data_IF_419236193562
#
_entry.id   IF_419236193562
#
_cell.length_a   1.000
_cell.length_b   1.000
_cell.length_c   1.000
_cell.angle_alpha   90.00
_cell.angle_beta   90.00
_cell.angle_gamma   90.00
#
_symmetry.space_group_name_H-M   'P 1'
#
loop_
_entity.id
_entity.type
_entity.pdbx_description
1 polymer ?
#
# COMPACT_ATOMS: atom_id res chain seq x y z
N UNK A 1 -20.79 -21.44 -2.29
CA UNK A 1 -21.94 -21.30 -1.00
C UNK A 1 -22.76 -19.90 -1.57
N UNK A 2 -24.06 -20.02 -1.54
CA UNK A 2 -24.84 -19.43 -1.62
C UNK A 2 -25.35 -17.88 -0.85
N UNK A 3 -25.54 -16.61 -0.99
CA UNK A 3 -25.93 -16.18 -0.55
C UNK A 3 -27.20 -16.69 0.50
N UNK A 4 -27.88 -17.57 0.00
CA UNK A 4 -29.03 -18.05 1.14
C UNK A 4 -28.22 -19.14 2.00
N UNK A 5 -27.47 -20.02 1.50
CA UNK A 5 -26.72 -21.06 2.13
C UNK A 5 -25.69 -20.04 3.57
N UNK A 6 -25.26 -18.74 3.18
CA UNK A 6 -24.50 -18.31 4.10
C UNK A 6 -24.80 -17.61 5.34
N UNK A 7 -26.21 -16.59 4.99
CA UNK A 7 -27.53 -16.25 6.03
C UNK A 7 -28.32 -17.04 6.51
N UNK A 8 -28.43 -18.69 6.12
CA UNK A 8 -28.63 -19.76 7.12
C UNK A 8 -28.04 -20.02 8.59
N UNK A 9 -26.51 -19.77 7.73
CA UNK A 9 -25.81 -20.35 8.80
C UNK A 9 -25.60 -19.38 10.18
N UNK A 10 -25.52 -18.35 9.70
CA UNK A 10 -25.93 -17.05 11.10
C UNK A 10 -27.42 -16.36 11.07
N UNK A 11 -28.24 -17.83 11.21
CA UNK A 11 -29.56 -17.27 11.10
C UNK A 11 -30.05 -16.81 12.52
N UNK A 12 -29.67 -17.08 13.87
CA UNK A 12 -29.69 -16.86 14.82
C UNK A 12 -29.29 -15.37 15.65
N UNK A 13 -28.31 -14.48 14.22
CA UNK A 13 -28.00 -13.41 14.68
C UNK A 13 -28.71 -12.28 14.45
N UNK A 14 -28.43 -11.05 15.04
CA UNK A 14 -29.20 -9.82 15.07
C UNK A 14 -29.51 -9.78 13.60
N UNK A 15 -30.43 -8.53 13.42
CA UNK A 15 -30.51 -7.95 11.86
C UNK A 15 -29.32 -7.31 11.16
N UNK A 16 -28.73 -6.29 12.28
CA UNK A 16 -27.51 -5.52 11.90
C UNK A 16 -26.13 -6.20 11.50
N UNK A 17 -26.12 -7.92 12.18
CA UNK A 17 -25.26 -8.52 12.31
C UNK A 17 -25.13 -9.78 10.51
N UNK A 18 -26.55 -9.47 10.15
CA UNK A 18 -27.39 -10.39 9.20
C UNK A 18 -27.17 -8.89 8.04
N UNK A 19 -27.14 -7.93 8.03
CA UNK A 19 -26.74 -6.99 7.15
C UNK A 19 -25.36 -6.77 6.76
N UNK A 20 -24.42 -6.59 8.18
CA UNK A 20 -23.13 -6.44 7.47
C UNK A 20 -22.48 -7.78 7.22
N UNK A 21 -23.33 -9.06 7.22
CA UNK A 21 -22.93 -10.42 6.71
C UNK A 21 -23.38 -10.21 4.95
N UNK A 22 -24.16 -9.45 4.97
CA UNK A 22 -24.57 -9.57 3.62
C UNK A 22 -23.74 -8.45 2.71
N UNK A 23 -23.49 -7.46 3.54
CA UNK A 23 -22.25 -6.89 2.51
C UNK A 23 -21.22 -7.36 2.46
N UNK A 24 -20.27 -7.27 3.50
CA UNK A 24 -19.33 -8.26 3.42
C UNK A 24 -19.67 -9.50 2.21
N UNK A 25 -20.36 -10.33 2.05
CA UNK A 25 -20.59 -11.16 0.96
C UNK A 25 -20.81 -10.62 -0.50
N UNK A 26 -21.29 -9.49 -0.35
CA UNK A 26 -21.76 -8.13 -1.86
C UNK A 26 -20.16 -7.94 -2.11
N UNK A 27 -19.70 -7.26 -0.96
CA UNK A 27 -17.90 -7.00 -1.24
C UNK A 27 -16.88 -7.88 -2.04
N UNK A 28 -17.11 -9.34 -1.76
CA UNK A 28 -16.54 -10.24 -2.20
C UNK A 28 -16.48 -10.80 -3.31
N UNK A 29 -18.00 -10.82 -3.87
CA UNK A 29 -18.55 -11.12 -5.03
C UNK A 29 -18.60 -9.67 -5.76
N UNK A 30 -18.37 -8.52 -5.39
CA UNK A 30 -18.47 -7.24 -6.45
C UNK A 30 -16.97 -6.42 -6.41
N UNK A 31 -15.98 -7.49 -6.10
CA UNK A 31 -14.37 -6.92 -5.82
C UNK A 31 -14.13 -5.76 -4.77
N UNK A 32 -14.39 -5.19 -3.73
CA UNK A 32 -14.63 -3.74 -2.54
C UNK A 32 -15.53 -2.67 -3.18
N UNK A 33 -16.46 -3.04 -3.51
CA UNK A 33 -17.14 -2.02 -4.72
C UNK A 33 -18.03 -1.58 -3.49
N UNK A 34 -18.10 -0.49 -2.50
CA UNK A 34 -19.40 -0.02 -1.71
C UNK A 34 -20.79 -0.03 -2.25
N UNK A 35 -21.88 -0.41 -1.36
CA UNK A 35 -22.66 -0.82 -1.64
C UNK A 35 -24.30 0.08 -0.92
N UNK A 36 -25.06 0.18 -2.00
CA UNK A 36 -25.91 1.16 -1.30
C UNK A 36 -27.01 0.18 0.14
N UNK A 37 -27.61 1.00 0.34
CA UNK A 37 -28.76 0.12 1.27
C UNK A 37 -29.65 -0.24 0.30
N UNK A 38 -30.01 -0.29 -0.65
CA UNK A 38 -31.28 -0.82 -1.81
C UNK A 38 -30.30 -2.54 -2.23
N UNK A 39 -29.20 -2.10 -2.44
CA UNK A 39 -28.50 -3.58 -3.18
C UNK A 39 -28.99 -4.61 -1.95
N UNK A 40 -28.32 -4.35 -0.69
CA UNK A 40 -28.02 -5.17 0.23
C UNK A 40 -30.02 -5.55 0.83
N UNK A 41 -30.23 -4.79 0.86
CA UNK A 41 -32.18 -5.25 1.50
C UNK A 41 -32.39 -6.38 0.26
N UNK A 42 -32.03 -5.69 -1.12
CA UNK A 42 -32.49 -6.60 -2.31
C UNK A 42 -31.54 -7.87 -2.33
N UNK A 43 -30.51 -8.33 -1.86
CA UNK A 43 -30.13 -9.08 -1.49
C UNK A 43 -30.56 -10.16 -0.67
N UNK A 44 -30.56 -9.58 0.51
CA UNK A 44 -31.44 -10.54 1.43
C UNK A 44 -33.18 -11.13 1.22
N UNK A 45 -33.11 -9.87 0.62
CA UNK A 45 -34.56 -10.82 0.36
C UNK A 45 -34.60 -11.96 -0.73
N UNK A 46 -33.74 -11.58 -1.87
CA UNK A 46 -33.57 -12.93 -2.76
C UNK A 46 -33.05 -13.87 -2.55
N UNK A 47 -32.29 -13.95 -1.07
CA UNK A 47 -31.72 -14.46 -0.27
C UNK A 47 -33.05 -15.20 0.28
N UNK A 48 -33.85 -15.38 0.72
CA UNK A 48 -35.41 -15.58 1.09
C UNK A 48 -34.59 -15.32 2.79
N UNK A 49 -34.62 -14.21 3.30
CA UNK A 49 -34.16 -14.48 4.74
C UNK A 49 -35.76 -13.99 5.16
N UNK A 50 -36.48 -14.66 6.32
CA UNK A 50 -37.96 -14.33 6.94
C UNK A 50 -37.88 -12.68 7.26
N UNK A 51 -38.96 -12.45 6.76
CA UNK A 51 -39.12 -10.74 7.22
C UNK A 51 -38.35 -9.90 6.70
N UNK A 52 -37.20 -9.94 5.77
CA UNK A 52 -36.32 -8.71 5.52
C UNK A 52 -37.25 -7.71 4.71
N UNK A 53 -38.37 -8.05 4.15
CA UNK A 53 -38.64 -7.40 3.28
C UNK A 53 -39.22 -5.65 4.62
N UNK A 54 -39.73 -5.94 5.56
CA UNK A 54 -39.81 -4.90 6.65
C UNK A 54 -38.64 -4.41 6.81
N UNK A 55 -37.19 -4.80 6.59
CA UNK A 55 -36.28 -4.62 7.87
C UNK A 55 -35.43 -2.74 7.29
N UNK A 56 -35.10 -2.35 8.27
CA UNK A 56 -34.58 -0.83 7.85
C UNK A 56 -33.52 -0.73 7.93
N UNK A 57 -32.70 -1.46 6.64
CA UNK A 57 -31.07 -1.38 6.31
C UNK A 57 -30.61 -0.02 6.17
N UNK A 58 -30.91 1.13 6.18
CA UNK A 58 -30.21 2.17 6.38
C UNK A 58 -30.39 2.63 7.78
N UNK A 59 -30.83 2.48 8.78
CA UNK A 59 -30.81 2.31 10.55
C UNK A 59 -30.16 1.42 10.87
N UNK A 60 -29.83 0.33 10.28
CA UNK A 60 -28.95 -1.16 10.28
C UNK A 60 -27.60 -0.81 10.24
N UNK A 61 -26.80 0.02 8.81
CA UNK A 61 -26.02 0.92 9.17
C UNK A 61 -25.49 2.11 9.68
N UNK A 62 -26.37 2.77 10.18
CA UNK A 62 -26.62 3.56 11.41
C UNK A 62 -26.07 3.38 12.62
N UNK A 63 -26.37 1.87 13.22
CA UNK A 63 -26.55 1.19 14.14
C UNK A 63 -25.23 0.59 13.98
N UNK A 64 -24.98 -0.28 13.40
CA UNK A 64 -23.99 -0.83 12.82
C UNK A 64 -22.02 0.24 13.80
N UNK A 65 -22.37 1.28 13.51
CA UNK A 65 -21.33 2.07 13.94
C UNK A 65 -19.80 2.20 13.25
N UNK A 66 -19.03 1.53 14.06
CA UNK A 66 -17.44 1.48 13.86
C UNK A 66 -16.55 0.53 12.89
N UNK A 67 -18.00 -0.75 12.85
CA UNK A 67 -18.00 -1.65 11.65
C UNK A 67 -18.32 -1.07 9.82
N UNK A 68 -18.51 -0.07 10.10
CA UNK A 68 -18.78 0.64 8.21
C UNK A 68 -18.63 1.93 8.51
N UNK A 69 -18.36 2.12 7.34
CA UNK A 69 -18.55 3.72 7.06
C UNK A 69 -18.90 4.35 5.76
N UNK A 70 -19.33 5.53 5.32
CA UNK A 70 -19.68 6.01 4.25
C UNK A 70 -19.14 5.87 3.38
N UNK A 71 -18.77 5.48 2.34
CA UNK A 71 -17.74 5.53 1.26
C UNK A 71 -17.82 6.42 0.08
N UNK A 72 -19.24 7.55 0.39
CA UNK A 72 -20.03 8.21 -1.17
C UNK A 72 -21.58 8.33 -0.98
N UNK A 73 -21.48 8.81 -2.33
CA UNK A 73 -22.36 8.48 -2.73
C UNK A 73 -23.05 8.30 -4.47
N UNK A 74 -23.72 7.47 -4.48
CA UNK A 74 -23.95 6.79 -6.20
C UNK A 74 -24.63 7.47 -7.46
N UNK A 75 -24.83 7.77 -8.30
CA UNK A 75 -24.90 8.66 -9.35
C UNK A 75 -26.46 9.18 -8.68
N UNK A 76 -27.36 8.72 -7.70
CA UNK A 76 -28.75 9.13 -7.69
C UNK A 76 -28.83 9.55 -6.40
N UNK A 77 -27.42 9.91 -6.06
CA UNK A 77 -27.52 10.70 -4.37
C UNK A 77 -27.48 9.93 -3.55
N UNK A 78 -27.52 8.26 -3.27
CA UNK A 78 -28.24 7.39 -2.17
C UNK A 78 -26.67 7.08 -1.67
N UNK A 79 -26.46 7.14 -0.24
CA UNK A 79 -25.76 6.58 1.09
C UNK A 79 -24.96 5.32 0.30
N UNK A 80 -23.79 5.37 0.13
CA UNK A 80 -22.73 3.86 -0.14
C UNK A 80 -22.03 3.63 1.22
N UNK A 81 -22.33 2.16 1.18
CA UNK A 81 -21.63 1.94 2.69
C UNK A 81 -20.45 1.09 2.45
N UNK A 82 -19.48 0.63 3.11
CA UNK A 82 -18.23 0.27 3.44
C UNK A 82 -17.84 -0.99 4.79
N UNK A 83 -17.66 -1.66 4.58
CA UNK A 83 -17.20 -2.50 6.08
C UNK A 83 -15.63 -1.86 6.17
N UNK A 84 -15.70 -1.22 7.49
CA UNK A 84 -14.02 -0.55 7.74
C UNK A 84 -13.64 -2.50 8.32
N UNK A 85 -12.09 -2.19 8.16
CA UNK A 85 -11.04 -3.39 9.04
C UNK A 85 -11.88 -3.84 10.27
N UNK A 86 -12.53 -3.60 10.58
CA UNK A 86 -13.23 -3.51 12.49
C UNK A 86 -14.47 -4.31 12.30
N UNK A 87 -15.07 -4.16 10.62
CA UNK A 87 -16.08 -4.38 10.65
C UNK A 87 -15.65 -6.07 9.87
N UNK A 88 -15.11 -6.27 8.99
CA UNK A 88 -14.62 -7.59 8.52
C UNK A 88 -14.34 -8.53 10.03
N UNK A 89 -13.60 -8.32 10.82
CA UNK A 89 -13.12 -8.84 12.04
C UNK A 89 -14.52 -9.30 12.55
N UNK A 90 -15.20 -8.62 12.86
CA UNK A 90 -16.72 -8.38 13.37
C UNK A 90 -17.67 -9.47 12.50
N UNK A 91 -17.75 -9.28 11.34
CA UNK A 91 -18.16 -10.90 10.75
C UNK A 91 -17.66 -11.73 10.61
N UNK A 92 -16.49 -12.09 10.80
CA UNK A 92 -15.17 -12.83 10.93
C UNK A 92 -15.90 -13.61 12.12
N UNK A 93 -16.24 -13.23 13.63
CA UNK A 93 -16.28 -13.31 14.84
C UNK A 93 -17.14 -14.22 15.18
N UNK A 94 -18.45 -13.83 13.95
CA UNK A 94 -19.84 -14.53 14.03
C UNK A 94 -20.02 -15.65 12.72
N UNK A 95 -19.53 -15.99 11.61
CA UNK A 95 -19.99 -16.15 10.40
C UNK A 95 -18.79 -17.49 10.27
N UNK A 96 -19.13 -18.49 10.33
CA UNK A 96 -17.99 -19.32 9.82
C UNK A 96 -17.15 -19.01 8.36
N UNK A 97 -16.30 -18.00 8.12
CA UNK A 97 -15.87 -17.64 6.85
C UNK A 97 -15.05 -18.86 6.42
N UNK A 98 -14.68 -20.11 6.56
CA UNK A 98 -13.82 -21.21 5.75
C UNK A 98 -14.84 -21.20 4.01
N UNK A 99 -15.48 -20.28 3.79
CA UNK A 99 -15.47 -20.21 1.94
C UNK A 99 -15.90 -18.86 1.61
N UNK A 100 -16.38 -17.93 2.39
CA UNK A 100 -16.30 -16.38 1.89
C UNK A 100 -14.73 -16.07 1.37
N UNK A 101 -14.27 -16.08 -0.04
CA UNK A 101 -13.53 -14.98 -0.32
C UNK A 101 -12.86 -13.49 0.07
N UNK A 102 -13.73 -12.89 0.86
CA UNK A 102 -13.81 -11.68 1.80
C UNK A 102 -12.63 -11.82 2.98
N UNK A 103 -12.94 -13.34 3.53
CA UNK A 103 -11.10 -13.58 3.51
C UNK A 103 -9.79 -12.71 3.01
N UNK A 104 -10.16 -13.24 1.71
CA UNK A 104 -9.02 -13.00 0.96
C UNK A 104 -9.02 -11.36 0.04
N UNK A 105 -9.63 -10.46 0.27
CA UNK A 105 -9.51 -9.29 -0.53
C UNK A 105 -8.56 -8.67 0.56
N UNK A 106 -8.80 -7.92 1.98
CA UNK A 106 -7.71 -8.22 3.30
C UNK A 106 -7.12 -8.94 3.51
N UNK A 107 -7.29 -10.19 3.80
CA UNK A 107 -6.04 -11.37 3.64
C UNK A 107 -5.05 -11.33 2.57
N UNK A 108 -5.34 -11.07 1.35
CA UNK A 108 -4.10 -10.81 0.09
C UNK A 108 -3.59 -10.00 0.26
N UNK A 109 -4.52 -8.28 0.51
CA UNK A 109 -3.45 -7.37 0.91
C UNK A 109 -2.46 -7.23 2.24
N UNK A 110 -3.21 -7.94 3.07
CA UNK A 110 -2.27 -7.98 4.34
C UNK A 110 -0.93 -9.16 4.18
N UNK A 111 -1.48 -10.21 3.45
CA UNK A 111 -0.46 -11.11 2.73
C UNK A 111 0.58 -10.56 1.82
N UNK A 112 -0.01 -9.52 0.86
CA UNK A 112 1.14 -9.00 -0.09
C UNK A 112 1.69 -7.80 0.67
N UNK A 113 1.10 -7.14 1.65
CA UNK A 113 2.15 -6.25 2.67
C UNK A 113 2.85 -7.26 3.38
N UNK A 114 2.43 -7.72 3.72
CA UNK A 114 3.62 -9.27 4.49
C UNK A 114 4.86 -9.59 4.20
N UNK A 115 4.53 -9.88 2.83
CA UNK A 115 5.62 -10.22 1.43
C UNK A 115 6.39 -9.09 1.59
N UNK A 116 5.84 -7.67 1.24
CA UNK A 116 6.62 -6.82 1.40
C UNK A 116 7.22 -6.40 2.84
N UNK A 117 6.93 -6.71 3.93
CA UNK A 117 7.33 -6.67 4.99
C UNK A 117 8.98 -7.39 4.72
N UNK A 118 8.55 -8.75 4.48
CA UNK A 118 10.01 -9.78 4.41
C UNK A 118 10.52 -9.29 3.44
N UNK A 119 10.44 -8.21 2.24
CA UNK A 119 10.90 -8.14 1.45
C UNK A 119 12.55 -7.32 2.12
N UNK A 120 11.75 -6.25 2.87
CA UNK A 120 12.30 -4.99 3.24
C UNK A 120 13.17 -5.48 4.72
N UNK A 121 12.55 -6.87 5.26
CA UNK A 121 13.60 -7.20 6.19
C UNK A 121 14.91 -7.87 6.06
N UNK A 122 15.23 -8.07 5.10
CA UNK A 122 17.23 -8.47 4.43
C UNK A 122 17.68 -6.76 4.71
N UNK A 123 17.25 -5.52 4.64
CA UNK A 123 18.18 -4.79 4.63
C UNK A 123 18.75 -4.51 6.53
N UNK A 124 19.91 -4.58 6.11
CA UNK A 124 20.77 -4.84 7.40
C UNK A 124 21.29 -3.37 8.47
N UNK A 125 21.66 -2.19 7.01
CA UNK A 125 21.72 -0.78 7.97
C UNK A 125 20.13 -0.76 8.24
N UNK A 126 20.52 -0.10 9.83
CA UNK A 126 19.08 0.02 10.54
C UNK A 126 18.31 1.46 10.00
N UNK A 127 19.18 2.08 9.70
CA UNK A 127 18.58 3.67 9.05
C UNK A 127 18.01 3.38 8.18
N UNK A 128 18.36 2.78 6.99
CA UNK A 128 17.87 2.37 5.49
C UNK A 128 16.27 1.34 6.11
N UNK A 129 16.64 0.47 7.09
CA UNK A 129 15.70 0.06 7.34
C UNK A 129 14.39 0.26 7.86
N UNK A 130 14.38 1.86 8.69
CA UNK A 130 13.53 2.25 9.49
C UNK A 130 12.87 2.91 8.05
N UNK A 131 13.43 3.99 7.19
CA UNK A 131 13.03 4.22 6.33
C UNK A 131 12.01 3.53 5.40
N UNK A 132 12.61 2.38 4.95
CA UNK A 132 11.84 1.31 4.59
C UNK A 132 10.98 0.55 5.10
N UNK A 133 10.70 0.49 6.46
CA UNK A 133 9.91 -0.18 7.34
C UNK A 133 8.21 0.88 7.31
N UNK A 134 9.02 2.77 7.03
CA UNK A 134 8.18 3.65 7.17
C UNK A 134 7.27 3.62 5.86
N UNK A 135 8.06 3.28 4.67
CA UNK A 135 7.51 3.03 3.54
C UNK A 135 6.50 1.96 3.43
N UNK A 136 6.81 1.14 4.16
CA UNK A 136 5.57 -0.15 4.18
C UNK A 136 4.18 0.09 4.92
N UNK A 137 4.41 0.73 6.16
CA UNK A 137 3.58 1.39 6.82
C UNK A 137 2.57 2.57 5.81
N UNK A 138 2.98 3.29 5.11
CA UNK A 138 2.49 3.90 4.37
C UNK A 138 1.83 2.95 2.99
N UNK A 139 2.28 2.08 2.52
CA UNK A 139 1.91 1.47 1.79
C UNK A 139 0.40 0.54 2.29
N UNK A 140 0.91 0.27 3.75
CA UNK A 140 -0.80 -0.15 4.33
C UNK A 140 -1.57 0.32 4.76
N UNK A 141 -1.31 1.80 5.01
CA UNK A 141 -2.17 3.05 4.83
C UNK A 141 -2.71 3.35 3.78
N UNK A 142 -2.67 2.96 2.77
CA UNK A 142 -2.46 2.96 0.98
C UNK A 142 -1.97 4.97 0.96
N UNK A 143 -0.66 5.27 1.23
CA UNK A 143 -0.69 6.40 0.78
C UNK A 143 0.78 6.19 0.13
N UNK A 144 0.46 5.55 -0.84
CA UNK A 144 1.37 5.15 -2.08
C UNK A 144 3.00 6.03 -2.60
N UNK A 145 1.94 7.14 -2.15
CA UNK A 145 3.18 8.39 -3.09
C UNK A 145 4.12 8.68 -1.67
N UNK A 146 3.58 8.29 -0.45
CA UNK A 146 4.60 8.72 0.34
C UNK A 146 5.32 7.18 0.51
N UNK A 147 4.83 6.13 0.58
CA UNK A 147 5.54 4.79 0.12
C UNK A 147 6.77 4.83 -0.56
N UNK A 148 6.48 5.35 -1.81
CA UNK A 148 7.76 5.68 -2.95
C UNK A 148 8.62 6.63 -2.62
N UNK A 149 8.26 7.62 -1.46
CA UNK A 149 9.17 8.75 -1.21
C UNK A 149 10.27 7.99 -0.38
N UNK A 150 9.76 7.30 0.78
CA UNK A 150 9.85 7.01 2.22
C UNK A 150 11.86 5.89 1.50
N UNK A 151 10.74 4.73 0.47
CA UNK A 151 11.71 3.51 0.27
C UNK A 151 12.94 4.18 -0.51
N UNK A 152 12.70 5.32 -1.63
CA UNK A 152 13.52 6.47 -1.91
C UNK A 152 14.83 7.09 -0.89
N UNK A 153 14.55 7.34 -0.07
CA UNK A 153 15.21 7.44 1.06
C UNK A 153 16.17 7.02 1.59
N UNK A 154 15.68 5.73 1.73
CA UNK A 154 16.28 4.44 2.34
C UNK A 154 17.73 4.19 1.23
N UNK A 155 17.16 4.33 -0.72
CA UNK A 155 18.05 4.03 -1.48
C UNK A 155 18.91 5.08 -1.54
N UNK A 156 18.83 6.12 -1.17
CA UNK A 156 19.84 7.24 -1.42
C UNK A 156 20.63 6.65 0.26
N UNK A 157 20.09 6.65 0.78
CA UNK A 157 21.09 6.09 2.26
C UNK A 157 21.89 5.34 1.82
N UNK A 158 21.59 4.06 1.72
CA UNK A 158 22.89 2.97 1.14
C UNK A 158 23.45 3.22 -0.35
N UNK A 159 22.99 4.14 -1.12
CA UNK A 159 24.11 4.73 -2.18
C UNK A 159 25.13 5.34 -1.58
N UNK A 160 25.13 6.43 -0.77
CA UNK A 160 25.49 7.00 0.12
C UNK A 160 26.55 6.78 1.17
N UNK A 161 26.16 5.43 1.19
CA UNK A 161 27.18 4.33 2.33
C UNK A 161 27.64 3.17 1.09
N UNK A 162 27.44 2.84 0.10
CA UNK A 162 28.25 2.22 -0.85
C UNK A 162 29.27 3.33 -1.32
N UNK A 163 29.02 4.39 -2.08
CA UNK A 163 30.14 5.14 -2.47
C UNK A 163 31.00 5.61 -1.89
N UNK A 164 30.55 5.88 -0.86
CA UNK A 164 31.85 6.46 0.31
C UNK A 164 32.28 5.13 1.01
N UNK A 165 32.12 4.32 1.25
CA UNK A 165 32.72 2.78 1.66
C UNK A 165 33.65 2.30 0.46
N UNK A 166 33.38 2.49 -0.66
CA UNK A 166 33.91 1.65 -2.10
C UNK A 166 35.18 2.80 -2.43
N UNK A 167 35.44 3.66 -2.14
CA UNK A 167 36.18 5.14 -2.49
C UNK A 167 36.57 6.24 -1.48
N UNK A 168 37.68 6.95 -2.26
CA UNK A 168 38.30 8.37 -1.33
C UNK A 168 37.38 9.39 -1.48
N UNK A 169 37.47 10.39 -0.66
CA UNK A 169 36.90 11.59 -0.69
C UNK A 169 36.75 12.14 -2.22
N UNK A 170 38.87 12.03 -2.32
CA UNK A 170 39.29 12.56 -3.77
C UNK A 170 38.41 12.32 -5.20
N UNK A 171 38.43 10.73 -4.94
CA UNK A 171 37.81 10.09 -6.33
C UNK A 171 36.34 10.22 -6.29
N UNK A 172 35.36 10.31 -5.27
CA UNK A 172 34.39 10.56 -5.61
C UNK A 172 33.66 12.47 -5.81
N UNK A 173 35.23 13.19 -5.46
CA UNK A 173 34.88 14.53 -5.61
C UNK A 173 35.43 14.24 -7.48
N UNK A 174 36.03 13.75 -7.79
CA UNK A 174 36.69 13.78 -9.31
C UNK A 174 35.41 13.22 -10.00
N UNK A 175 34.73 11.96 -9.39
CA UNK A 175 33.79 11.55 -10.69
C UNK A 175 32.46 12.30 -10.55
N UNK A 176 32.19 13.29 -9.52
CA UNK A 176 31.30 14.30 -9.26
C UNK A 176 31.50 15.78 -10.70
N UNK A 177 32.73 15.84 -10.33
CA UNK A 177 32.97 16.57 -11.55
C UNK A 177 33.08 16.73 -12.68
N UNK A 178 33.40 15.10 -13.37
CA UNK A 178 33.50 14.66 -14.45
C UNK A 178 31.49 14.89 -15.23
N UNK A 179 30.78 15.10 -14.30
CA UNK A 179 29.13 15.34 -14.54
C UNK A 179 28.76 16.38 -14.08
N UNK A 180 29.49 17.09 -13.27
CA UNK A 180 29.24 18.79 -12.81
C UNK A 180 30.20 19.63 -12.71
N UNK A 181 30.84 19.83 -13.17
CA UNK A 181 32.35 20.60 -12.94
C UNK A 181 32.18 21.42 -11.88
N UNK A 182 31.11 22.61 -11.23
CA UNK A 182 30.76 23.15 -10.23
C UNK A 182 30.60 22.30 -8.97
N UNK A 183 30.49 20.54 -9.00
CA UNK A 183 30.15 19.81 -7.61
C UNK A 183 31.24 20.34 -6.44
N UNK A 184 30.44 20.55 -5.30
CA UNK A 184 31.47 21.07 -4.12
C UNK A 184 32.37 19.90 -4.08
N UNK A 185 33.77 20.02 -2.97
CA UNK A 185 34.52 18.77 -2.95
C UNK A 185 34.14 18.69 -1.66
N UNK A 186 34.28 17.23 -1.57
CA UNK A 186 33.54 16.31 -0.21
C UNK A 186 34.62 15.84 0.67
N UNK A 187 34.61 15.97 2.12
CA UNK A 187 35.20 15.42 2.97
C UNK A 187 34.97 14.43 3.45
N UNK A 188 34.31 14.50 4.57
CA UNK A 188 33.42 13.58 5.00
C UNK A 188 32.04 13.16 4.06
N UNK A 189 31.58 11.76 4.48
CA UNK A 189 30.22 11.00 4.04
C UNK A 189 28.72 11.95 4.44
N UNK A 190 28.68 12.60 5.16
CA UNK A 190 27.66 13.69 4.87
C UNK A 190 27.47 15.21 3.86
N UNK A 191 28.79 14.80 3.12
CA UNK A 191 28.93 16.50 2.57
C UNK A 191 28.46 15.36 1.16
N UNK A 192 28.02 14.22 1.11
CA UNK A 192 27.46 13.72 -0.06
C UNK A 192 25.70 13.99 -0.32
N UNK A 193 25.51 14.74 0.81
CA UNK A 193 24.34 15.29 0.72
C UNK A 193 23.89 16.94 -0.30
N UNK A 194 24.98 17.41 -0.88
CA UNK A 194 25.29 18.46 -1.41
C UNK A 194 25.01 18.09 -2.73
N UNK A 195 25.26 16.80 -3.51
CA UNK A 195 25.01 15.87 -4.77
C UNK A 195 23.47 15.85 -4.69
N UNK A 196 22.92 16.25 -5.79
CA UNK A 196 21.70 15.67 -6.03
C UNK A 196 21.29 14.60 -6.59
N UNK A 197 20.45 13.59 -5.81
CA UNK A 197 20.15 12.33 -6.39
C UNK A 197 20.55 11.56 -7.63
N UNK A 198 20.59 12.50 -8.79
CA UNK A 198 20.79 11.85 -9.86
C UNK A 198 22.12 12.16 -10.58
N UNK A 199 23.09 12.83 -10.12
CA UNK A 199 24.88 13.23 -9.88
C UNK A 199 24.99 11.90 -9.14
N UNK A 200 24.58 11.48 -7.58
CA UNK A 200 25.37 10.66 -6.84
C UNK A 200 24.44 8.82 -7.79
N UNK A 201 23.66 9.37 -8.43
CA UNK A 201 23.22 7.59 -9.59
C UNK A 201 24.72 7.89 -10.67
N UNK A 202 25.05 8.74 -11.18
CA UNK A 202 26.15 8.64 -12.20
C UNK A 202 27.70 8.53 -11.37
N UNK A 203 27.65 9.47 -10.08
CA UNK A 203 29.06 9.24 -9.31
C UNK A 203 29.02 7.42 -9.11
N UNK A 204 27.91 6.48 -8.93
CA UNK A 204 27.64 5.16 -8.27
C UNK A 204 28.14 4.18 -9.24
N UNK A 205 27.67 5.12 -10.38
CA UNK A 205 27.75 3.90 -12.18
C UNK A 205 29.72 4.64 -12.52
N UNK A 206 30.06 5.28 -12.14
CA UNK A 206 31.69 5.61 -12.52
C UNK A 206 32.57 4.94 -11.35
N UNK A 207 32.30 4.90 -10.21
CA UNK A 207 32.76 4.20 -9.32
C UNK A 207 32.86 2.57 -9.15
N UNK A 208 31.97 2.50 -10.20
CA UNK A 208 31.57 0.72 -10.27
C UNK A 208 30.57 0.42 -9.00
N UNK A 209 29.97 0.72 -8.17
CA UNK A 209 29.12 0.94 -7.03
C UNK A 209 27.96 0.06 -7.30
N UNK A 210 27.58 0.79 -9.34
CA UNK A 210 26.72 0.50 -9.72
C UNK A 210 26.39 0.37 -11.27
N UNK A 211 26.19 -0.97 -11.90
CA UNK A 211 26.06 -1.25 -13.33
C UNK A 211 25.54 -0.18 -13.95
N UNK A 212 25.71 -0.57 -15.29
CA UNK A 212 24.74 0.57 -16.59
C UNK A 212 23.17 0.00 -16.14
N UNK A 213 22.51 -0.74 -16.10
CA UNK A 213 21.41 -1.46 -16.04
C UNK A 213 20.89 -1.27 -14.15
N UNK A 214 21.31 -1.36 -13.48
CA UNK A 214 20.87 -0.90 -11.87
C UNK A 214 20.78 0.59 -12.03
N UNK A 215 21.71 1.27 -12.45
CA UNK A 215 21.77 2.87 -12.33
C UNK A 215 20.73 3.30 -13.67
N UNK A 216 19.98 3.05 -14.45
CA UNK A 216 19.16 2.76 -14.85
C UNK A 216 17.56 2.65 -14.78
N UNK A 217 17.41 1.95 -14.11
CA UNK A 217 16.45 1.49 -13.12
C UNK A 217 16.04 2.36 -11.92
N UNK A 218 17.29 2.43 -11.56
CA UNK A 218 17.38 3.80 -10.46
C UNK A 218 17.34 4.82 -10.74
N UNK A 219 17.39 5.38 -11.74
CA UNK A 219 16.66 6.44 -12.66
C UNK A 219 15.27 6.74 -12.91
N UNK A 220 14.93 5.57 -13.18
CA UNK A 220 13.47 5.29 -13.36
C UNK A 220 12.67 5.61 -12.16
N UNK A 221 13.16 4.89 -10.86
CA UNK A 221 13.10 5.32 -9.51
C UNK A 221 12.80 6.60 -9.13
N UNK A 222 13.57 7.30 -9.41
CA UNK A 222 14.00 8.62 -8.77
C UNK A 222 12.92 9.07 -9.50
N UNK A 223 12.69 9.18 -11.00
CA UNK A 223 11.16 10.14 -11.19
C UNK A 223 10.05 9.54 -10.86
N UNK A 224 9.93 8.14 -10.46
CA UNK A 224 8.70 8.03 -9.77
C UNK A 224 8.55 8.65 -8.47
N UNK A 225 9.28 9.04 -7.50
CA UNK A 225 9.57 9.26 -6.51
C UNK A 225 9.21 11.01 -6.79
N UNK A 226 10.12 11.64 -7.63
CA UNK A 226 10.14 12.87 -8.17
C UNK A 226 8.86 13.49 -8.58
N UNK A 227 7.87 12.39 -9.58
CA UNK A 227 6.79 12.42 -9.49
C UNK A 227 5.38 12.08 -8.29
N UNK A 228 5.82 11.33 -7.39
CA UNK A 228 5.33 11.61 -5.74
C UNK A 228 5.29 12.35 -4.82
N UNK A 229 6.83 13.10 -5.06
CA UNK A 229 6.89 14.08 -3.87
C UNK A 229 6.02 15.63 -4.43
N UNK A 230 5.97 16.01 -5.73
CA UNK A 230 5.51 17.11 -6.19
C UNK A 230 4.20 17.50 -6.13
N UNK A 231 3.47 18.63 -5.60
CA UNK A 231 2.21 18.72 -6.05
C UNK A 231 1.53 18.49 -7.54
N UNK A 232 1.35 17.40 -7.68
CA UNK A 232 0.87 17.06 -9.61
C UNK A 232 -0.09 16.06 -8.87
N UNK A 233 -1.06 16.04 -10.84
CA UNK A 233 -1.91 15.52 -10.62
C UNK A 233 -1.95 13.40 -10.39
N UNK A 234 -0.60 13.12 -10.68
CA UNK A 234 -0.15 11.86 -10.76
C UNK A 234 -0.35 11.11 -9.10
N UNK A 235 -1.04 9.96 -9.74
CA UNK A 235 -1.50 8.83 -7.94
C UNK A 235 -0.98 7.83 -8.43
N UNK A 236 0.06 6.82 -8.16
CA UNK A 236 0.41 5.97 -8.35
C UNK A 236 -0.54 4.69 -7.40
N UNK A 237 -0.80 3.92 -8.17
CA UNK A 237 -1.95 2.74 -7.63
C UNK A 237 -0.21 1.97 -6.47
N UNK A 238 -1.52 0.57 -6.05
CA UNK A 238 -0.52 0.18 -4.70
C UNK A 238 0.47 -0.86 -5.73
N UNK A 239 0.37 -1.67 -6.87
CA UNK A 239 1.61 -2.35 -7.40
C UNK A 239 2.40 -1.60 -7.64
N UNK A 240 1.98 -0.50 -8.19
CA UNK A 240 3.48 0.48 -8.84
C UNK A 240 4.14 0.39 -7.76
N UNK A 241 3.68 1.22 -6.44
CA UNK A 241 4.08 1.25 -5.35
C UNK A 241 4.95 0.20 -4.43
N UNK A 242 4.35 -1.32 -4.70
CA UNK A 242 5.13 -2.27 -4.79
C UNK A 242 6.05 -2.88 -5.40
N UNK A 243 6.41 -2.80 -6.76
CA UNK A 243 7.45 -3.26 -7.54
C UNK A 243 8.34 -1.74 -7.45
N UNK A 244 8.28 -0.93 -6.93
CA UNK A 244 9.16 0.16 -7.04
C UNK A 244 10.26 -0.02 -5.30
N UNK A 245 9.60 -0.39 -4.35
CA UNK A 245 10.14 -1.42 -3.26
C UNK A 245 10.79 -2.40 -3.41
N UNK A 246 10.07 -3.33 -3.82
CA UNK A 246 10.98 -4.56 -5.08
C UNK A 246 12.49 -4.60 -6.00
N UNK A 247 11.70 -3.38 -6.72
CA UNK A 247 12.96 -3.20 -7.78
C UNK A 247 14.80 -2.32 -6.49
N UNK A 248 14.18 -1.64 -6.07
CA UNK A 248 15.04 -0.85 -4.75
C UNK A 248 15.85 -1.76 -3.92
N UNK A 249 15.11 -2.86 -3.13
CA UNK A 249 15.28 -3.81 -2.52
C UNK A 249 16.18 -4.80 -3.04
N UNK A 250 15.81 -5.12 -4.38
CA UNK A 250 16.58 -5.83 -5.24
C UNK A 250 18.11 -6.01 -5.85
N UNK A 251 17.93 -4.10 -5.81
CA UNK A 251 19.29 -4.17 -6.43
C UNK A 251 20.43 -3.61 -5.17
N UNK A 252 20.20 -2.90 -4.08
CA UNK A 252 20.40 -1.97 -3.17
C UNK A 252 20.85 -2.97 -1.53
N UNK A 253 20.34 -3.92 -1.46
CA UNK A 253 19.99 -4.46 -0.14
C UNK A 253 20.06 -6.09 -0.61
N UNK A 254 20.70 -7.10 -1.46
CA UNK A 254 20.52 -8.42 -1.91
C UNK A 254 22.94 -8.47 -1.93
#
# INVERSE_FOLDING_TARGET
MTLTEFLSAISKESRVKRVLATTFYLDAALGDTPVNSATVKDAIVNARVPGAKTWNVPAAFTNAGAYVELAGLDENGRKLWRLTPSGYDHVASFADLTWVGATQSSSRRNADIEQIRSVVSCISDENAKEYANEAVDCLEAEAHRAAIVFMWVAAVHEIQERVFASSTPAEITAAAQKHNPKAKTIKKRDDLVEYNEELLLQIGQDLGVLDKNEKQILAGCLTLRNSSGHPNKYRPGEHKAKAHIEDIVGILFR
#
